data_IF_755584978127
#
_entry.id   IF_755584978127
#
_cell.length_a   1.000
_cell.length_b   1.000
_cell.length_c   1.000
_cell.angle_alpha   90.00
_cell.angle_beta   90.00
_cell.angle_gamma   90.00
#
_symmetry.space_group_name_H-M   'P 1'
#
loop_
_entity.id
_entity.type
_entity.pdbx_description
1 polymer ?
#
# COMPACT_ATOMS: atom_id res chain seq x y z
N UNK A 1 -4.60 16.46 -12.32
CA UNK A 1 -4.23 15.48 -10.92
C UNK A 1 -2.60 14.94 -11.38
N UNK A 2 -1.75 15.08 -10.44
CA UNK A 2 0.08 14.39 -10.32
C UNK A 2 -0.53 13.21 -9.42
N UNK A 3 -0.12 12.43 -9.67
CA UNK A 3 0.17 10.80 -8.94
C UNK A 3 1.45 10.44 -9.16
N UNK A 4 2.27 9.66 -8.13
CA UNK A 4 3.20 8.38 -8.26
C UNK A 4 3.13 7.16 -8.02
N UNK A 5 3.77 6.17 -8.26
CA UNK A 5 4.37 5.45 -7.69
C UNK A 5 5.35 5.37 -7.50
N UNK A 6 5.89 5.01 -5.66
CA UNK A 6 7.07 4.47 -5.35
C UNK A 6 7.28 3.25 -4.80
N UNK A 7 8.92 3.13 -5.16
CA UNK A 7 9.23 1.56 -5.01
C UNK A 7 10.70 1.27 -5.60
N UNK A 8 11.30 -0.25 -5.10
CA UNK A 8 12.46 -0.21 -5.82
C UNK A 8 12.77 -1.93 -5.28
N UNK A 9 12.96 -2.62 -6.73
CA UNK A 9 12.33 -2.05 -8.32
C UNK A 9 10.89 -1.85 -8.51
N UNK A 10 10.52 -0.83 -9.51
CA UNK A 10 9.53 -0.30 -10.19
C UNK A 10 9.01 -0.79 -11.56
N UNK A 11 10.20 -1.83 -12.34
CA UNK A 11 9.77 -2.19 -13.55
C UNK A 11 9.07 -3.04 -14.26
N UNK A 12 8.24 -3.53 -12.62
CA UNK A 12 6.61 -4.67 -13.45
C UNK A 12 5.52 -3.61 -12.93
N UNK A 13 5.50 -2.85 -12.40
CA UNK A 13 4.52 -1.86 -11.86
C UNK A 13 3.57 -1.36 -13.35
N UNK A 14 2.15 -1.82 -12.34
CA UNK A 14 1.17 -1.50 -13.67
C UNK A 14 0.07 -0.49 -13.12
N UNK A 15 0.33 0.11 -11.90
CA UNK A 15 -0.39 1.25 -11.20
C UNK A 15 -0.10 2.55 -12.16
N UNK A 16 0.96 3.00 -13.22
CA UNK A 16 0.78 4.18 -14.17
C UNK A 16 -0.46 3.95 -14.62
N UNK A 17 -0.77 2.74 -15.44
CA UNK A 17 -1.65 2.50 -16.27
C UNK A 17 -3.06 2.30 -15.45
N UNK A 18 -3.01 1.79 -14.52
CA UNK A 18 -4.29 2.17 -13.93
C UNK A 18 -5.21 3.03 -13.49
N UNK A 19 -3.99 3.99 -12.95
CA UNK A 19 -4.30 5.13 -12.29
C UNK A 19 -4.67 6.12 -13.72
N UNK A 20 -4.03 5.74 -14.66
CA UNK A 20 -4.84 6.80 -15.58
C UNK A 20 -6.13 6.22 -16.47
N UNK A 21 -6.17 5.25 -16.50
CA UNK A 21 -7.60 4.77 -16.46
C UNK A 21 -8.34 4.87 -15.57
N UNK A 22 -8.00 5.42 -14.68
CA UNK A 22 -9.32 5.41 -13.34
C UNK A 22 -9.59 7.00 -13.51
N UNK A 23 -8.35 7.89 -13.74
CA UNK A 23 -8.47 9.00 -13.65
C UNK A 23 -9.59 9.98 -15.03
N UNK A 24 -9.02 9.08 -16.34
CA UNK A 24 -10.04 9.20 -17.46
C UNK A 24 -11.49 8.41 -17.41
N UNK A 25 -12.02 7.70 -16.55
CA UNK A 25 -12.97 7.21 -16.79
C UNK A 25 -13.88 8.17 -15.48
N UNK A 26 -13.20 8.62 -14.40
CA UNK A 26 -13.70 9.73 -13.66
C UNK A 26 -14.16 11.41 -14.31
N UNK A 27 -13.59 11.58 -15.93
CA UNK A 27 -13.17 12.76 -16.36
C UNK A 27 -12.23 13.55 -15.53
N UNK A 28 -11.02 13.07 -14.97
CA UNK A 28 -10.39 14.36 -14.23
C UNK A 28 -8.99 13.75 -15.14
N UNK A 29 -8.50 15.22 -15.57
CA UNK A 29 -7.82 15.33 -16.25
C UNK A 29 -6.02 15.34 -15.58
N UNK A 30 -4.97 14.51 -15.83
CA UNK A 30 -3.86 14.34 -15.14
C UNK A 30 -3.12 13.56 -15.43
N UNK A 31 -2.13 12.80 -14.93
CA UNK A 31 -0.71 11.88 -15.13
C UNK A 31 -0.38 11.09 -13.75
N UNK A 32 0.12 9.83 -14.14
CA UNK A 32 0.40 8.90 -12.62
C UNK A 32 1.95 8.70 -13.52
N UNK A 33 3.36 8.54 -12.49
CA UNK A 33 4.80 8.32 -12.89
C UNK A 33 5.08 7.02 -11.73
N UNK A 34 5.82 6.19 -12.37
CA UNK A 34 6.24 5.50 -11.58
C UNK A 34 7.41 5.77 -11.80
N UNK A 35 8.50 6.30 -10.07
CA UNK A 35 9.34 6.54 -9.69
C UNK A 35 10.50 5.87 -8.68
N UNK A 36 11.17 5.20 -8.89
CA UNK A 36 11.66 4.16 -8.40
C UNK A 36 12.61 5.28 -7.27
N UNK A 37 12.59 4.43 -6.00
CA UNK A 37 12.94 5.18 -4.54
C UNK A 37 13.01 3.91 -3.76
N UNK A 38 14.68 4.86 -3.74
CA UNK A 38 15.17 3.73 -2.83
C UNK A 38 14.33 4.24 -0.97
N UNK A 39 14.51 3.03 -0.18
CA UNK A 39 14.20 3.63 1.17
C UNK A 39 14.71 4.60 1.88
N UNK A 40 16.11 4.72 1.71
CA UNK A 40 16.88 5.94 2.16
C UNK A 40 16.94 7.22 1.60
N UNK A 41 15.85 7.20 0.62
CA UNK A 41 15.30 8.31 -0.35
C UNK A 41 14.08 8.92 0.00
N UNK A 42 13.46 8.30 0.74
CA UNK A 42 12.16 7.82 0.34
C UNK A 42 11.23 9.61 1.45
N UNK A 43 11.68 9.92 2.20
CA UNK A 43 11.54 11.32 3.17
C UNK A 43 11.93 12.34 2.31
N UNK A 44 12.90 12.85 1.98
CA UNK A 44 13.25 13.34 0.72
C UNK A 44 12.02 13.55 -0.71
N UNK A 45 12.19 12.20 -1.08
CA UNK A 45 11.29 12.02 -2.53
C UNK A 45 9.70 12.29 -1.94
N UNK A 46 9.07 12.35 -0.74
CA UNK A 46 8.02 12.56 -0.42
C UNK A 46 7.65 14.21 -0.41
N UNK A 47 9.02 15.07 0.08
CA UNK A 47 8.73 16.13 0.55
C UNK A 47 8.97 16.79 -1.01
N UNK A 48 9.65 16.35 -2.04
CA UNK A 48 9.75 16.99 -3.39
C UNK A 48 8.47 16.98 -4.02
N UNK A 49 7.70 15.59 -4.02
CA UNK A 49 6.52 15.39 -4.83
C UNK A 49 5.72 16.35 -4.93
N UNK A 50 5.60 16.59 -2.75
CA UNK A 50 4.26 17.53 -2.33
C UNK A 50 4.78 19.09 -2.88
N UNK A 51 6.11 19.36 -2.71
CA UNK A 51 6.15 20.78 -3.18
C UNK A 51 6.07 21.11 -4.84
N UNK A 52 6.17 19.68 -5.55
CA UNK A 52 5.47 19.45 -7.30
C UNK A 52 4.28 19.50 -7.49
N UNK A 53 3.54 19.43 -6.34
CA UNK A 53 1.96 19.71 -6.77
C UNK A 53 1.11 17.93 -7.24
N UNK A 54 2.16 17.39 -6.64
CA UNK A 54 1.95 15.89 -6.60
C UNK A 54 0.27 16.21 -5.37
N UNK A 55 -0.73 15.22 -5.52
CA UNK A 55 -1.71 15.14 -4.45
C UNK A 55 -1.50 14.01 -4.12
N UNK A 56 -1.16 12.90 -4.23
CA UNK A 56 -0.53 11.85 -3.29
C UNK A 56 0.07 10.81 -4.29
N UNK A 57 0.98 9.73 -3.64
CA UNK A 57 1.54 8.22 -4.17
C UNK A 57 1.09 7.29 -3.62
N UNK A 58 1.44 5.89 -4.15
CA UNK A 58 0.98 4.66 -4.08
C UNK A 58 2.65 4.12 -2.95
N UNK A 59 2.61 3.71 -2.33
CA UNK A 59 4.22 3.02 -1.71
C UNK A 59 4.02 1.10 -2.45
N UNK A 60 5.02 1.15 -3.07
CA UNK A 60 5.22 -0.96 -2.89
C UNK A 60 6.23 -1.38 -2.13
N UNK A 61 7.14 -2.66 -2.09
CA UNK A 61 7.98 -2.76 -1.86
C UNK A 61 9.06 -1.86 -1.96
N UNK A 62 9.92 -1.53 -1.47
CA UNK A 62 9.88 -2.23 -0.23
C UNK A 62 9.35 -1.24 1.20
N UNK A 63 9.07 0.23 0.75
CA UNK A 63 8.33 1.26 0.76
C UNK A 63 7.54 1.67 2.02
N UNK A 64 6.78 0.53 2.09
CA UNK A 64 4.83 0.40 2.82
C UNK A 64 5.49 0.47 4.63
N UNK A 65 6.34 -0.01 4.88
CA UNK A 65 6.75 0.32 6.50
C UNK A 65 7.71 1.10 6.71
N UNK A 66 8.95 1.40 5.64
CA UNK A 66 9.43 3.08 5.92
C UNK A 66 9.27 4.08 5.88
N UNK A 67 7.74 4.40 5.83
CA UNK A 67 6.90 5.37 5.16
C UNK A 67 6.62 6.06 6.84
N UNK A 68 6.16 5.09 7.45
CA UNK A 68 5.60 5.19 9.16
C UNK A 68 6.60 6.16 9.60
N UNK A 69 7.50 6.41 9.20
CA UNK A 69 8.90 7.53 9.87
C UNK A 69 8.97 9.00 9.22
N UNK A 70 8.31 9.02 8.14
CA UNK A 70 7.54 10.17 7.56
C UNK A 70 6.28 10.62 7.31
N UNK A 71 5.31 10.36 8.06
CA UNK A 71 4.07 11.02 7.85
C UNK A 71 3.61 11.38 8.93
N UNK A 72 2.84 12.75 8.77
CA UNK A 72 2.55 13.75 9.56
C UNK A 72 1.18 12.75 10.59
N UNK A 73 0.12 11.91 9.93
CA UNK A 73 -0.54 11.12 10.63
C UNK A 73 -0.67 9.78 9.41
N UNK A 74 -1.09 8.55 10.32
CA UNK A 74 -1.23 7.51 9.72
C UNK A 74 -3.14 7.04 10.12
N UNK A 75 -3.23 6.59 9.03
CA UNK A 75 -5.20 5.73 9.76
C UNK A 75 -4.64 4.78 10.71
N UNK A 76 -6.02 4.24 11.45
CA UNK A 76 -5.69 3.44 12.37
C UNK A 76 -5.25 1.87 11.53
N UNK A 77 -5.53 1.47 10.64
CA UNK A 77 -5.81 0.67 9.88
C UNK A 77 -4.48 0.19 9.55
N UNK A 78 -3.34 1.54 9.03
CA UNK A 78 -2.04 1.22 8.67
C UNK A 78 -0.94 1.68 9.81
N UNK A 79 -2.03 2.05 11.25
CA UNK A 79 -1.14 1.80 12.11
C UNK A 79 -0.80 0.53 12.72
N UNK A 80 -2.16 -0.01 12.87
CA UNK A 80 -2.48 -1.48 13.40
C UNK A 80 -1.03 -2.83 12.02
N UNK A 81 -1.88 -2.26 10.64
CA UNK A 81 -1.00 -3.04 9.83
C UNK A 81 0.79 -2.70 10.09
N UNK A 82 1.02 -1.59 10.80
CA UNK A 82 2.58 -1.22 10.76
C UNK A 82 3.04 -1.30 8.99
N UNK A 83 2.24 -0.47 8.12
CA UNK A 83 1.82 -1.05 6.55
C UNK A 83 1.31 0.19 6.31
N UNK A 84 1.86 1.08 5.09
CA UNK A 84 1.26 1.91 4.32
C UNK A 84 1.29 1.88 2.73
N UNK A 85 0.14 2.01 2.23
CA UNK A 85 0.75 2.25 0.40
C UNK A 85 0.22 2.58 0.14
N UNK A 86 -0.44 4.19 0.37
CA UNK A 86 -1.64 5.21 0.20
C UNK A 86 -0.67 6.48 0.85
N UNK A 87 -0.37 7.19 0.14
CA UNK A 87 0.13 8.78 1.00
C UNK A 87 -0.77 9.71 0.40
N UNK A 88 -0.93 10.97 0.93
CA UNK A 88 -1.65 11.98 0.60
C UNK A 88 -0.88 12.96 0.92
N UNK A 89 -1.10 14.19 0.33
CA UNK A 89 -0.59 15.62 0.70
C UNK A 89 -2.23 16.39 0.66
N UNK A 90 -1.96 17.19 1.64
CA UNK A 90 -2.71 17.72 1.99
C UNK A 90 -2.50 19.40 2.81
N UNK A 91 -2.81 20.53 2.26
CA UNK A 91 -2.50 21.70 2.99
C UNK A 91 -1.15 21.39 4.19
N UNK A 92 0.27 20.81 3.56
CA UNK A 92 1.36 20.99 4.14
C UNK A 92 1.23 19.96 5.49
N UNK A 93 0.15 18.97 5.27
CA UNK A 93 0.23 17.46 6.27
C UNK A 93 0.22 16.31 5.27
N UNK A 94 1.01 15.46 6.06
CA UNK A 94 1.51 14.29 4.69
C UNK A 94 0.53 13.31 5.51
N UNK A 95 -0.34 12.39 5.14
CA UNK A 95 -1.23 11.32 5.94
C UNK A 95 -0.99 10.12 4.82
N UNK A 96 -0.72 8.93 5.50
CA UNK A 96 -1.08 8.02 5.28
C UNK A 96 -1.87 6.82 5.46
N UNK A 97 -2.05 5.40 4.88
CA UNK A 97 -3.27 4.68 4.43
C UNK A 97 -2.64 3.45 4.08
N UNK A 98 -3.10 2.25 4.32
CA UNK A 98 -3.27 1.25 3.93
C UNK A 98 -4.28 0.15 3.30
N UNK A 99 -4.51 0.22 1.73
CA UNK A 99 -6.01 -0.64 1.02
C UNK A 99 -5.85 -1.51 0.97
N UNK A 100 -4.43 -2.14 1.08
CA UNK A 100 -4.45 -3.74 0.91
C UNK A 100 -5.03 -4.63 1.31
N UNK A 101 -5.46 -4.45 2.79
CA UNK A 101 -6.38 -5.08 3.53
C UNK A 101 -7.82 -5.54 3.16
N UNK A 102 -8.15 -4.25 2.86
CA UNK A 102 -10.00 -3.79 2.44
C UNK A 102 -9.59 -4.32 1.13
N UNK A 103 -8.97 -3.97 -0.35
CA UNK A 103 -8.96 -4.53 -0.96
C UNK A 103 -9.34 -5.65 -1.29
N UNK A 104 -8.33 -6.55 -0.97
CA UNK A 104 -8.37 -8.02 -0.97
C UNK A 104 -9.72 -8.73 -0.04
N UNK A 105 -10.43 -7.76 0.81
CA UNK A 105 -11.72 -8.71 1.41
C UNK A 105 -12.75 -8.15 0.30
N UNK A 106 -12.49 -7.10 -0.63
CA UNK A 106 -13.56 -6.98 -1.56
C UNK A 106 -13.21 -7.81 -2.99
N UNK A 107 -11.84 -7.96 -3.14
CA UNK A 107 -11.89 -9.32 -4.16
C UNK A 107 -12.12 -10.21 -4.10
N UNK A 108 -12.29 -10.80 -2.88
CA UNK A 108 -13.15 -11.99 -2.13
C UNK A 108 -14.76 -12.12 -2.55
N UNK A 109 -15.07 -11.04 -1.83
CA UNK A 109 -16.60 -10.71 -1.94
C UNK A 109 -17.28 -10.95 -3.63
N UNK A 110 -16.02 -10.00 -3.99
CA UNK A 110 -16.26 -9.88 -5.97
C UNK A 110 -16.41 -11.19 -6.56
N UNK A 111 -16.27 -12.15 -5.95
CA UNK A 111 -15.68 -13.71 -6.29
C UNK A 111 -16.77 -14.46 -5.47
N UNK A 112 -17.85 -14.20 -4.89
CA UNK A 112 -18.46 -14.51 -4.35
C UNK A 112 -18.39 -15.58 -2.96
N UNK A 113 -16.79 -15.07 -2.15
CA UNK A 113 -16.53 -15.86 -1.37
C UNK A 113 -16.27 -14.88 0.40
N UNK A 114 -16.71 -15.66 1.27
CA UNK A 114 -17.55 -14.61 2.20
C UNK A 114 -15.79 -15.09 3.45
N UNK A 115 -15.38 -13.89 3.89
CA UNK A 115 -13.91 -14.62 4.73
C UNK A 115 -14.43 -15.40 5.98
N UNK A 116 -15.28 -14.86 6.43
CA UNK A 116 -15.84 -14.96 7.66
C UNK A 116 -15.81 -16.53 8.07
N UNK A 117 -16.09 -17.34 7.03
CA UNK A 117 -16.37 -18.83 6.67
C UNK A 117 -15.20 -19.86 6.91
N UNK A 118 -14.11 -19.36 6.77
CA UNK A 118 -13.04 -19.78 6.13
C UNK A 118 -11.52 -20.10 6.82
N UNK A 119 -11.26 -21.06 6.48
CA UNK A 119 -9.39 -20.68 7.11
C UNK A 119 -8.50 -20.40 6.35
N UNK A 120 -7.45 -19.75 6.61
CA UNK A 120 -7.14 -19.25 5.47
C UNK A 120 -5.57 -18.55 5.84
N UNK A 121 -4.26 -19.29 5.47
CA UNK A 121 -3.06 -18.91 5.32
C UNK A 121 -2.59 -18.45 4.71
N UNK A 122 -1.63 -17.55 5.39
CA UNK A 122 -1.04 -16.16 5.02
C UNK A 122 0.44 -16.20 4.78
N UNK A 123 0.79 -16.50 3.43
CA UNK A 123 2.01 -16.67 2.98
C UNK A 123 3.26 -15.32 3.14
N UNK A 124 3.72 -15.35 3.69
CA UNK A 124 4.66 -13.99 4.31
C UNK A 124 4.67 -13.22 5.31
N UNK A 125 5.37 -12.04 5.84
CA UNK A 125 5.06 -11.51 7.24
C UNK A 125 5.59 -9.82 6.62
N UNK A 126 5.53 -9.21 5.51
CA UNK A 126 5.63 -7.95 4.99
C UNK A 126 4.25 -7.25 5.26
N UNK A 127 4.34 -6.22 4.89
CA UNK A 127 2.99 -5.41 5.10
C UNK A 127 1.92 -5.46 4.22
N UNK A 128 2.15 -6.00 2.92
CA UNK A 128 0.35 -6.60 2.86
C UNK A 128 -0.06 -7.73 3.53
N UNK A 129 1.04 -8.86 3.83
CA UNK A 129 0.33 -9.75 4.48
C UNK A 129 -0.51 -9.55 6.00
N UNK A 130 0.25 -8.36 6.78
CA UNK A 130 -0.53 -7.84 7.83
C UNK A 130 -1.58 -6.96 8.00
N UNK A 131 -1.32 -6.25 6.27
CA UNK A 131 -2.79 -5.47 5.88
C UNK A 131 -3.93 -6.68 5.91
N UNK A 132 -3.56 -7.58 4.96
CA UNK A 132 -4.68 -8.73 5.10
C UNK A 132 -4.95 -9.34 6.17
N UNK A 133 -4.03 -9.96 6.95
CA UNK A 133 -4.37 -10.73 8.51
C UNK A 133 -5.02 -9.66 9.40
N UNK A 134 -5.36 -8.55 9.51
CA UNK A 134 -5.89 -7.64 10.08
C UNK A 134 -7.35 -7.50 9.51
N UNK A 135 -7.61 -7.21 8.59
CA UNK A 135 -8.81 -7.36 7.20
C UNK A 135 -9.50 -8.36 7.53
N UNK A 136 -8.99 -9.79 7.51
CA UNK A 136 -9.04 -10.83 7.55
C UNK A 136 -10.05 -11.07 8.98
N UNK A 137 -9.21 -10.99 10.21
CA UNK A 137 -9.57 -11.01 12.01
C UNK A 137 -10.48 -10.00 12.03
N UNK A 138 -10.38 -8.80 11.31
CA UNK A 138 -12.30 -7.72 11.99
C UNK A 138 -13.03 -8.79 11.06
N UNK A 139 -13.66 -9.57 9.97
CA UNK A 139 -14.01 -10.25 9.70
C UNK A 139 -14.24 -11.30 10.45
N UNK A 140 -13.18 -11.93 10.12
CA UNK A 140 -13.62 -13.79 11.09
C UNK A 140 -13.20 -13.34 12.23
N UNK A 141 -13.63 -14.12 13.25
CA UNK A 141 -13.56 -14.14 15.29
C UNK A 141 -12.57 -14.93 15.55
N UNK A 142 -11.28 -15.62 14.18
CA UNK A 142 -10.58 -16.58 14.35
C UNK A 142 -9.26 -16.12 13.91
N UNK A 143 -7.89 -16.74 14.32
CA UNK A 143 -6.93 -15.95 14.19
C UNK A 143 -6.23 -16.65 13.02
N UNK A 144 -5.17 -15.39 11.91
CA UNK A 144 -4.69 -15.94 10.83
C UNK A 144 -3.42 -16.46 10.90
N UNK A 145 -2.68 -17.56 11.09
CA UNK A 145 -1.23 -17.79 10.86
C UNK A 145 -0.50 -17.15 10.11
N UNK A 146 0.25 -16.41 10.29
CA UNK A 146 1.39 -15.86 9.41
C UNK A 146 2.30 -16.52 9.40
N UNK A 147 3.07 -16.87 8.10
CA UNK A 147 4.61 -17.81 8.08
C UNK A 147 4.97 -17.48 7.60
N UNK A 148 6.04 -16.88 7.95
CA UNK A 148 7.63 -16.16 7.29
C UNK A 148 8.38 -17.58 6.98
N UNK A 149 8.58 -17.73 5.72
CA UNK A 149 9.74 -18.71 5.56
C UNK A 149 10.67 -17.71 4.50
N UNK A 150 11.80 -16.98 5.55
CA UNK A 150 13.30 -16.82 5.47
C UNK A 150 13.82 -18.01 6.05
N UNK A 151 14.15 -19.19 4.68
CA UNK A 151 15.02 -19.60 4.81
C UNK A 151 16.27 -19.14 3.97
N UNK A 152 17.34 -18.49 5.25
CA UNK A 152 18.31 -18.15 4.44
C UNK A 152 19.26 -19.16 4.56
N UNK A 153 19.38 -19.80 3.18
CA UNK A 153 20.08 -21.46 3.20
C UNK A 153 20.82 -20.97 1.82
N UNK A 154 21.93 -21.36 2.09
CA UNK A 154 23.23 -21.30 1.06
C UNK A 154 23.69 -19.87 0.67
N UNK A 155 25.12 -19.32 0.81
CA UNK A 155 26.02 -20.28 1.29
C UNK A 155 27.39 -19.37 1.84
#
# INVERSE_FOLDING_TARGET
>A
MKLAVLGDPLAYTRSPELHRAGLDALGLGGESRAIRTPASELGERLHELAAAGYRGVNLTHPLKQAVLDHLGRASEPARRALSVNTVGFDSGLTWGDTTDGAGFVDLLRARGREPRAQRVVLLGAGGAARSLALALAAGSGRSVPTHSSARCSTA
#
